data_IF_393602587504
#
_entry.id   IF_393602587504
#
_cell.length_a   1.000
_cell.length_b   1.000
_cell.length_c   1.000
_cell.angle_alpha   90.00
_cell.angle_beta   90.00
_cell.angle_gamma   90.00
#
_symmetry.space_group_name_H-M   'P 1'
#
loop_
_entity.id
_entity.type
_entity.pdbx_description
1 polymer ?
#
# COMPACT_ATOMS: atom_id res chain seq x y z
N UNK A 1 -3.08 32.56 -5.82
CA UNK A 1 -2.43 31.25 -4.94
C UNK A 1 -1.08 30.08 -4.81
N UNK A 2 -0.35 31.14 -4.09
CA UNK A 2 1.06 30.41 -4.04
C UNK A 2 1.00 28.81 -3.31
N UNK A 3 1.24 27.66 -3.58
CA UNK A 3 1.42 26.34 -3.14
C UNK A 3 2.41 26.63 -2.53
N UNK A 4 2.65 26.42 -0.33
CA UNK A 4 3.95 26.33 0.21
C UNK A 4 3.85 24.71 -0.31
N UNK A 5 4.96 24.16 -1.06
CA UNK A 5 5.48 23.20 -0.44
C UNK A 5 6.09 22.73 -0.10
N UNK A 6 5.91 22.21 1.58
CA UNK A 6 6.73 22.44 2.72
C UNK A 6 7.63 20.86 2.60
N UNK A 7 9.18 21.24 2.50
CA UNK A 7 10.36 20.57 2.16
C UNK A 7 9.44 18.59 2.31
N UNK A 8 9.38 17.81 1.66
CA UNK A 8 8.78 16.33 1.44
C UNK A 8 9.27 15.66 2.58
N UNK A 9 8.95 15.60 3.88
CA UNK A 9 8.98 14.63 4.56
C UNK A 9 9.00 13.21 4.39
N UNK A 10 9.54 12.75 4.12
CA UNK A 10 9.76 11.22 3.39
C UNK A 10 8.55 10.66 4.51
N UNK A 11 7.42 9.92 3.41
CA UNK A 11 6.43 8.74 4.25
C UNK A 11 6.63 8.17 5.15
N UNK A 12 6.58 7.94 6.20
CA UNK A 12 6.83 7.07 7.46
C UNK A 12 6.94 5.69 7.35
N UNK A 13 5.73 5.23 5.79
CA UNK A 13 6.06 3.83 5.63
C UNK A 13 6.30 3.95 4.13
N UNK A 14 7.71 3.20 4.22
CA UNK A 14 8.00 2.23 2.71
C UNK A 14 7.51 1.44 2.31
N UNK A 15 5.95 1.82 1.11
CA UNK A 15 5.38 0.88 0.72
C UNK A 15 5.73 0.68 -0.44
N UNK A 16 5.24 -0.31 -1.00
CA UNK A 16 5.72 -0.72 -2.36
C UNK A 16 4.82 -1.80 -3.09
N UNK A 17 4.33 -1.60 -4.67
CA UNK A 17 3.63 -2.59 -4.97
C UNK A 17 3.72 -3.06 -6.27
N UNK A 18 5.37 -2.82 -6.79
CA UNK A 18 5.86 -3.71 -8.26
C UNK A 18 5.81 -5.00 -7.83
N UNK A 19 5.85 -5.89 -6.58
CA UNK A 19 6.33 -7.40 -6.46
C UNK A 19 5.25 -7.98 -5.92
N UNK A 20 5.24 -9.45 -5.59
CA UNK A 20 4.60 -9.82 -4.11
C UNK A 20 5.27 -9.68 -3.32
N UNK A 21 7.10 -9.50 -3.21
CA UNK A 21 7.84 -8.78 -1.99
C UNK A 21 7.63 -8.60 -1.51
N UNK A 22 7.40 -7.14 -2.22
CA UNK A 22 7.79 -5.55 -1.68
C UNK A 22 6.17 -5.37 -1.01
N UNK A 23 4.93 -6.06 -1.97
CA UNK A 23 3.66 -6.05 -1.32
C UNK A 23 3.57 -6.65 0.33
N UNK A 24 4.11 -8.18 0.61
CA UNK A 24 4.02 -8.54 1.63
C UNK A 24 5.21 -7.98 2.75
N UNK A 25 6.40 -7.66 2.22
CA UNK A 25 6.98 -6.20 3.16
C UNK A 25 6.26 -5.14 3.97
N UNK A 26 5.20 -4.78 2.94
CA UNK A 26 4.23 -3.10 3.46
C UNK A 26 3.05 -3.96 3.91
N UNK A 27 3.13 -4.82 3.49
CA UNK A 27 1.74 -5.77 4.94
C UNK A 27 2.19 -5.62 6.30
N UNK A 28 3.58 -6.61 5.92
CA UNK A 28 4.03 -6.54 7.76
C UNK A 28 4.53 -5.34 8.53
N UNK A 29 4.97 -4.29 7.88
CA UNK A 29 5.11 -2.57 8.33
C UNK A 29 3.56 -2.44 8.50
N UNK A 30 2.83 -2.50 7.77
CA UNK A 30 0.98 -1.54 8.37
C UNK A 30 0.55 -2.51 9.56
N UNK A 31 0.76 -3.92 9.78
CA UNK A 31 1.07 -4.43 10.93
C UNK A 31 1.07 -4.36 12.50
N UNK A 32 2.68 -3.41 12.34
CA UNK A 32 2.53 -3.25 13.26
C UNK A 32 1.71 -2.08 14.39
N UNK A 33 1.89 -2.33 15.52
CA UNK A 33 1.08 -1.79 16.85
C UNK A 33 1.16 -0.29 16.62
N UNK A 34 1.98 0.42 16.09
CA UNK A 34 2.07 1.74 16.04
C UNK A 34 1.70 2.33 15.00
N UNK A 35 0.55 1.62 13.54
CA UNK A 35 0.05 2.07 12.31
C UNK A 35 -1.67 1.35 12.70
N UNK A 36 -2.09 2.66 13.20
CA UNK A 36 -3.95 2.10 12.59
C UNK A 36 -4.24 1.94 11.59
N UNK A 37 -5.18 0.78 12.22
CA UNK A 37 -5.69 0.19 10.99
C UNK A 37 -6.45 1.01 10.06
N UNK A 38 -7.13 2.49 10.18
CA UNK A 38 -7.59 3.19 8.96
C UNK A 38 -6.75 3.46 8.02
N UNK A 39 -5.30 3.74 8.80
CA UNK A 39 -3.99 4.05 7.84
C UNK A 39 -3.61 3.22 7.14
N UNK A 40 -3.50 1.92 7.49
CA UNK A 40 -3.23 0.85 6.86
C UNK A 40 -4.00 0.35 5.81
N UNK A 41 -5.76 0.44 6.34
CA UNK A 41 -6.30 0.21 5.05
C UNK A 41 -6.40 1.24 4.19
N UNK A 42 -5.85 2.09 4.00
CA UNK A 42 -5.71 3.11 3.36
C UNK A 42 -4.42 3.71 2.73
N UNK A 43 -3.88 2.79 2.99
CA UNK A 43 -2.14 2.71 2.59
C UNK A 43 -2.44 1.58 1.35
N UNK A 44 -3.14 0.35 2.19
CA UNK A 44 -3.53 -0.98 1.25
C UNK A 44 -4.23 -0.87 0.28
N UNK A 45 -5.72 0.13 0.26
CA UNK A 45 -6.25 0.41 -1.07
C UNK A 45 -4.98 1.29 -1.99
N UNK A 46 -4.52 2.32 -1.73
CA UNK A 46 -3.29 2.67 -2.75
C UNK A 46 -2.73 2.29 -3.24
N UNK A 47 -1.96 1.12 -2.49
CA UNK A 47 -1.20 0.28 -3.00
C UNK A 47 -1.79 -0.53 -4.49
N UNK A 48 -3.17 -1.20 -4.30
CA UNK A 48 -3.98 -1.75 -4.49
C UNK A 48 -4.13 -0.87 -6.13
N UNK A 49 -4.90 -0.34 -5.79
CA UNK A 49 -4.88 0.42 -7.09
C UNK A 49 -3.66 1.11 -7.97
N UNK A 50 -2.61 1.36 -7.20
CA UNK A 50 -1.38 1.70 -8.21
C UNK A 50 -1.30 0.64 -9.17
N UNK A 51 -1.22 -0.34 -8.27
CA UNK A 51 -1.11 -2.17 -9.41
C UNK A 51 -2.17 -2.04 -10.21
N UNK A 52 -3.33 -1.61 -9.95
CA UNK A 52 -4.40 -1.93 -10.60
C UNK A 52 -4.14 -1.43 -12.19
N UNK A 53 -3.94 -0.12 -11.69
CA UNK A 53 -4.13 0.70 -12.80
C UNK A 53 -2.80 1.50 -13.52
N UNK A 54 -1.72 0.72 -13.04
CA UNK A 54 -0.14 0.89 -13.69
C UNK A 54 -0.25 0.63 -15.49
N UNK A 55 0.02 1.58 -16.11
CA UNK A 55 0.34 1.52 -17.65
C UNK A 55 0.78 0.26 -18.01
N UNK A 56 2.35 -0.46 -17.39
CA UNK A 56 2.85 -1.36 -17.72
C UNK A 56 2.49 -2.37 -16.38
N UNK A 57 1.27 -2.89 -16.60
CA UNK A 57 1.01 -3.92 -15.62
C UNK A 57 1.71 -5.23 -15.71
N UNK A 58 2.81 -5.19 -14.88
CA UNK A 58 3.77 -6.58 -14.85
C UNK A 58 2.99 -8.15 -13.88
N UNK A 59 3.13 -9.18 -14.39
CA UNK A 59 3.00 -10.56 -13.31
C UNK A 59 2.99 -9.97 -12.11
N UNK A 60 3.86 -9.66 -11.58
CA UNK A 60 4.66 -9.33 -10.55
C UNK A 60 3.86 -8.35 -9.62
N UNK A 61 3.16 -7.30 -10.18
CA UNK A 61 1.89 -6.39 -9.93
C UNK A 61 0.53 -7.11 -9.60
N UNK A 62 0.16 -8.07 -10.47
CA UNK A 62 -1.28 -8.78 -10.32
C UNK A 62 -0.72 -9.53 -9.29
N UNK A 63 0.62 -10.38 -8.68
CA UNK A 63 0.38 -11.10 -7.63
C UNK A 63 0.43 -10.04 -6.50
N UNK A 64 1.33 -8.92 -6.22
CA UNK A 64 0.56 -7.71 -5.16
C UNK A 64 -0.49 -7.59 -5.13
N UNK A 65 -1.69 -7.21 -6.35
CA UNK A 65 -2.90 -6.86 -5.84
C UNK A 65 -3.72 -7.75 -4.89
N UNK A 66 -2.73 -9.42 -5.48
CA UNK A 66 -3.77 -10.57 -4.69
C UNK A 66 -3.68 -10.38 -3.01
N UNK A 67 -2.17 -10.50 -2.60
CA UNK A 67 -1.39 -10.03 -1.35
C UNK A 67 -2.55 -8.62 -0.95
N UNK A 68 -3.01 -7.53 -1.33
CA UNK A 68 -3.34 -6.36 -1.04
C UNK A 68 -4.87 -6.74 -0.49
N UNK A 69 -5.21 -7.77 -1.64
CA UNK A 69 -6.68 -7.66 -1.85
C UNK A 69 -7.28 -8.69 -0.30
N UNK A 70 -6.37 -9.90 -0.17
CA UNK A 70 -6.49 -10.43 0.83
C UNK A 70 -6.34 -10.14 2.36
N UNK A 71 -5.26 -8.93 2.51
CA UNK A 71 -5.01 -8.25 3.59
C UNK A 71 -6.52 -6.81 3.58
N UNK A 72 -7.04 -6.71 2.64
CA UNK A 72 -8.40 -5.42 2.67
C UNK A 72 -9.43 -6.04 3.01
N UNK A 73 -9.85 -7.84 2.97
CA UNK A 73 -10.85 -8.55 3.03
C UNK A 73 -10.83 -8.89 4.62
N UNK A 74 -9.50 -9.30 4.61
CA UNK A 74 -8.92 -9.94 6.66
C UNK A 74 -9.12 -8.19 7.54
N UNK A 75 -9.24 -7.16 6.93
CA UNK A 75 -9.00 -5.87 7.23
C UNK A 75 -11.11 -5.61 8.10
N UNK A 76 -11.89 -6.03 6.83
CA UNK A 76 -13.36 -5.81 7.18
C UNK A 76 -14.01 -7.30 8.17
N UNK A 77 -13.56 -8.16 8.16
CA UNK A 77 -13.70 -8.95 9.29
C UNK A 77 -13.81 -9.00 10.51
N UNK A 78 -14.45 -7.58 11.35
CA UNK A 78 -14.30 -7.15 12.59
C UNK A 78 -15.69 -6.86 12.37
#
# INVERSE_FOLDING_TARGET
MGVFVDAVKPPTIRAGYGTRKKARDTIRRLQRKSVSRSKARQVAQTMYYRAKYHKYQTPGMRDAMKVYKEFLAQCCKT
#
